data_IF_063666920945
#
_entry.id   IF_063666920945
#
_cell.length_a   1.000
_cell.length_b   1.000
_cell.length_c   1.000
_cell.angle_alpha   90.00
_cell.angle_beta   90.00
_cell.angle_gamma   90.00
#
_symmetry.space_group_name_H-M   'P 1'
#
loop_
_entity.id
_entity.type
_entity.pdbx_description
1 polymer ?
#
# COMPACT_ATOMS: atom_id res chain seq x y z
N UNK A 1 44.75 49.76 -23.08
CA UNK A 1 44.47 49.54 -23.73
C UNK A 1 43.31 48.15 -24.17
N UNK A 2 42.02 48.13 -23.95
CA UNK A 2 41.14 48.18 -25.34
C UNK A 2 41.53 47.33 -26.27
N UNK A 3 40.12 46.40 -26.18
CA UNK A 3 39.09 46.40 -26.64
C UNK A 3 38.46 44.92 -26.81
N UNK A 4 37.30 44.64 -26.37
CA UNK A 4 36.27 44.61 -26.80
C UNK A 4 35.59 44.15 -27.46
N UNK A 5 34.68 43.09 -27.27
CA UNK A 5 33.27 42.53 -28.18
C UNK A 5 32.19 41.76 -27.22
N UNK A 6 31.46 42.24 -26.58
CA UNK A 6 30.23 41.75 -26.53
C UNK A 6 29.11 42.63 -27.92
N UNK A 7 28.29 42.09 -27.79
CA UNK A 7 26.92 41.10 -27.03
C UNK A 7 26.36 40.10 -27.82
N UNK A 8 24.95 39.76 -27.04
CA UNK A 8 23.76 40.18 -27.21
C UNK A 8 22.79 38.81 -26.66
N UNK A 9 21.95 38.96 -25.70
CA UNK A 9 20.95 38.69 -25.12
C UNK A 9 19.77 38.51 -26.27
N UNK A 10 19.30 37.68 -26.05
CA UNK A 10 17.63 37.16 -27.04
C UNK A 10 16.92 36.49 -26.33
N UNK A 11 15.85 36.72 -25.70
CA UNK A 11 14.67 36.16 -25.34
C UNK A 11 13.83 35.70 -26.33
N UNK A 12 13.93 34.21 -26.45
CA UNK A 12 12.59 33.61 -27.38
C UNK A 12 11.65 32.70 -26.87
N UNK A 13 10.65 32.35 -26.92
CA UNK A 13 9.21 31.64 -26.39
C UNK A 13 9.37 29.93 -26.75
N UNK A 14 8.87 28.76 -26.50
CA UNK A 14 8.22 27.44 -26.25
C UNK A 14 8.43 27.08 -27.80
N UNK A 15 8.79 25.76 -27.47
CA UNK A 15 7.87 24.79 -28.11
C UNK A 15 8.58 23.19 -27.74
N UNK A 16 7.58 23.42 -26.31
CA UNK A 16 7.40 22.00 -25.74
C UNK A 16 6.89 20.72 -26.75
N UNK A 17 7.63 20.03 -27.31
CA UNK A 17 7.58 18.70 -28.10
C UNK A 17 7.62 17.40 -26.96
N UNK A 18 6.54 17.20 -27.30
CA UNK A 18 5.90 15.22 -26.26
C UNK A 18 7.31 14.81 -26.58
N UNK A 19 8.09 14.27 -25.32
CA UNK A 19 8.56 12.50 -25.78
C UNK A 19 8.28 11.88 -24.44
N UNK A 20 7.19 11.02 -24.16
CA UNK A 20 7.29 10.02 -23.17
C UNK A 20 8.13 9.18 -22.92
N UNK A 21 8.85 9.32 -21.62
CA UNK A 21 9.87 8.16 -21.03
C UNK A 21 9.64 8.09 -19.75
N UNK A 22 9.28 7.63 -19.13
CA UNK A 22 9.09 7.46 -18.11
C UNK A 22 9.68 6.45 -17.12
N UNK A 23 11.13 7.11 -16.97
CA UNK A 23 12.56 6.19 -16.53
C UNK A 23 12.26 6.49 -15.38
N UNK A 24 11.91 5.62 -14.25
CA UNK A 24 12.07 6.27 -12.44
C UNK A 24 13.55 5.29 -12.31
N UNK A 25 14.38 5.89 -11.93
CA UNK A 25 15.72 5.15 -11.83
C UNK A 25 15.50 4.90 -9.87
N UNK A 26 15.78 3.65 -9.77
CA UNK A 26 15.89 3.37 -8.14
C UNK A 26 17.92 3.53 -7.92
N UNK A 27 17.84 4.36 -7.35
CA UNK A 27 19.28 4.81 -6.29
C UNK A 27 19.46 3.43 -5.50
N UNK A 28 20.76 2.75 -5.96
CA UNK A 28 21.12 1.87 -4.90
C UNK A 28 22.04 2.80 -3.86
N UNK A 29 21.99 2.63 -2.07
CA UNK A 29 22.85 2.79 -1.86
C UNK A 29 23.13 1.88 -0.62
N UNK A 30 24.16 0.83 -0.60
CA UNK A 30 24.76 -0.49 -0.21
C UNK A 30 24.56 -0.91 1.12
N UNK A 31 23.78 -1.67 1.47
CA UNK A 31 23.38 -2.58 2.82
C UNK A 31 22.20 -3.57 1.90
N UNK A 32 22.48 -4.71 2.51
CA UNK A 32 21.51 -5.60 2.33
C UNK A 32 19.69 -5.95 2.77
N UNK A 33 19.31 -4.86 2.70
CA UNK A 33 18.02 -4.16 2.51
C UNK A 33 17.24 -3.64 1.36
N UNK A 34 16.88 -4.55 0.74
CA UNK A 34 15.82 -4.27 -0.15
C UNK A 34 14.22 -3.74 0.10
N UNK A 35 14.16 -2.74 0.95
CA UNK A 35 12.72 -2.18 1.40
C UNK A 35 12.69 -1.87 -0.48
N UNK A 36 11.77 -2.67 -1.09
CA UNK A 36 10.41 -1.75 -1.80
C UNK A 36 9.81 -0.79 -1.04
N UNK A 37 10.09 0.53 -1.36
CA UNK A 37 9.45 1.50 -0.87
C UNK A 37 8.24 1.67 -1.53
N UNK A 38 7.24 1.30 -1.19
CA UNK A 38 5.80 0.93 -1.10
C UNK A 38 5.44 2.74 -2.10
N UNK A 39 5.51 2.62 -3.44
CA UNK A 39 4.70 4.32 -3.95
C UNK A 39 3.76 4.56 -3.10
N UNK A 40 4.24 6.30 -2.38
CA UNK A 40 2.93 6.70 -1.60
C UNK A 40 2.12 7.03 -2.59
N UNK A 41 1.08 6.77 -2.45
CA UNK A 41 -0.41 7.41 -3.01
C UNK A 41 -1.35 8.32 -2.22
N UNK A 42 -1.89 9.40 -3.04
CA UNK A 42 -2.90 9.78 -2.21
C UNK A 42 -3.96 9.87 -3.19
N UNK A 43 -4.61 9.12 -2.46
CA UNK A 43 -6.43 8.90 -2.87
C UNK A 43 -7.41 9.76 -2.69
N UNK A 44 -7.65 10.66 -4.17
CA UNK A 44 -8.60 12.08 -4.07
C UNK A 44 -10.28 11.36 -3.90
N UNK A 45 -10.88 12.05 -3.08
CA UNK A 45 -12.41 11.57 -3.44
C UNK A 45 -12.80 12.66 -4.47
N UNK A 46 -13.25 12.06 -5.23
CA UNK A 46 -14.10 12.81 -6.13
C UNK A 46 -15.69 12.27 -6.87
N UNK A 47 -16.33 13.17 -5.69
CA UNK A 47 -17.82 12.97 -5.26
C UNK A 47 -17.95 11.49 -4.66
N UNK A 48 -19.39 11.46 -4.72
CA UNK A 48 -19.70 10.45 -4.27
C UNK A 48 -19.65 9.27 -4.83
N UNK A 49 -18.56 8.19 -4.31
CA UNK A 49 -18.30 7.27 -4.31
C UNK A 49 -17.04 6.57 -5.49
N UNK A 50 -16.30 7.61 -6.05
CA UNK A 50 -15.13 7.76 -6.69
C UNK A 50 -13.42 8.34 -6.78
N UNK A 51 -13.14 7.34 -6.31
CA UNK A 51 -11.66 7.69 -6.34
C UNK A 51 -10.66 7.76 -7.50
N UNK A 52 -10.19 9.03 -7.48
CA UNK A 52 -8.97 9.30 -8.35
C UNK A 52 -7.63 9.51 -7.77
N UNK A 53 -6.48 8.65 -7.95
CA UNK A 53 -5.32 8.47 -7.98
C UNK A 53 -4.27 9.53 -8.65
N UNK A 54 -3.71 10.96 -8.17
CA UNK A 54 -2.67 11.78 -8.96
C UNK A 54 -1.73 12.30 -8.04
N UNK A 55 -0.37 12.48 -8.64
CA UNK A 55 0.88 12.94 -8.02
C UNK A 55 0.83 14.37 -7.76
N UNK A 56 0.42 15.04 -6.96
CA UNK A 56 1.02 16.44 -6.38
C UNK A 56 1.59 16.53 -5.00
N UNK A 57 1.69 17.38 -4.72
CA UNK A 57 2.79 18.02 -3.31
C UNK A 57 1.79 18.77 -3.09
N UNK A 58 1.02 18.97 -1.50
CA UNK A 58 0.34 20.26 -1.02
C UNK A 58 -0.37 20.34 0.25
N UNK A 59 -0.50 21.08 1.09
CA UNK A 59 -1.11 21.09 2.52
C UNK A 59 -2.04 20.74 3.09
N UNK A 60 -2.33 20.67 4.19
CA UNK A 60 -3.67 21.17 5.00
C UNK A 60 -4.86 19.81 5.15
N UNK A 61 -4.78 19.57 6.43
CA UNK A 61 -6.03 19.15 7.12
C UNK A 61 -6.78 18.24 6.92
N UNK A 62 -6.66 17.20 6.27
CA UNK A 62 -7.75 16.06 6.41
C UNK A 62 -6.87 14.99 7.27
N UNK A 63 -7.31 14.48 7.79
CA UNK A 63 -7.17 13.13 8.87
C UNK A 63 -7.19 12.55 7.83
N UNK A 64 -5.63 11.51 7.87
CA UNK A 64 -5.28 10.42 6.97
C UNK A 64 -4.45 9.51 7.91
N UNK A 65 -5.35 8.26 8.25
CA UNK A 65 -5.06 7.12 8.56
C UNK A 65 -3.79 6.11 7.16
N UNK A 66 -2.85 6.26 7.29
CA UNK A 66 -2.14 5.66 6.63
C UNK A 66 -1.54 4.51 7.57
N UNK A 67 -2.52 3.07 7.33
CA UNK A 67 -1.59 1.78 7.51
C UNK A 67 -0.73 0.92 6.77
N UNK A 68 0.25 1.18 6.33
CA UNK A 68 1.29 0.56 5.71
C UNK A 68 2.01 -0.50 7.03
N UNK A 69 1.65 -1.93 6.98
CA UNK A 69 2.40 -2.73 7.76
C UNK A 69 2.90 -3.80 6.28
N UNK A 70 3.71 -4.71 6.25
CA UNK A 70 4.05 -5.78 6.59
C UNK A 70 4.53 -6.99 6.66
N UNK A 71 3.60 -7.95 6.66
CA UNK A 71 3.43 -9.48 7.19
C UNK A 71 2.11 -9.66 8.00
N UNK A 72 1.41 -10.34 7.71
CA UNK A 72 0.30 -10.92 8.80
C UNK A 72 0.36 -12.56 9.25
N UNK A 73 1.57 -12.90 8.76
CA UNK A 73 1.77 -13.90 9.49
C UNK A 73 2.92 -13.88 10.68
N UNK A 74 2.56 -13.72 11.92
CA UNK A 74 3.87 -13.87 13.00
C UNK A 74 4.74 -15.03 12.98
N UNK A 75 5.64 -15.07 12.55
CA UNK A 75 6.76 -16.11 12.75
C UNK A 75 7.60 -15.16 14.16
N UNK A 76 7.47 -15.53 15.05
CA UNK A 76 8.30 -15.05 16.22
C UNK A 76 9.94 -15.38 15.98
N UNK A 77 10.31 -15.03 14.74
CA UNK A 77 11.56 -14.71 14.53
C UNK A 77 11.80 -13.29 14.73
N UNK A 78 12.36 -12.89 15.69
CA UNK A 78 13.27 -11.48 16.14
C UNK A 78 14.29 -11.42 14.91
N UNK A 79 14.32 -11.79 13.78
CA UNK A 79 15.59 -11.26 13.02
C UNK A 79 14.82 -9.92 11.50
N UNK A 80 13.51 -9.72 11.66
CA UNK A 80 13.41 -8.94 10.95
C UNK A 80 11.74 -7.76 11.97
N UNK A 81 12.87 -6.98 11.49
CA UNK A 81 11.94 -5.29 12.63
C UNK A 81 10.68 -5.23 12.40
N UNK A 82 10.05 -5.87 11.93
CA UNK A 82 8.74 -5.75 10.87
C UNK A 82 7.31 -6.07 12.03
N UNK A 83 6.72 -4.62 11.59
CA UNK A 83 5.44 -4.49 13.04
C UNK A 83 4.25 -5.53 12.20
N UNK A 84 3.29 -6.29 12.47
CA UNK A 84 2.12 -6.97 11.82
C UNK A 84 0.95 -5.84 11.93
N UNK A 85 0.44 -6.19 10.79
CA UNK A 85 -1.14 -5.33 10.43
C UNK A 85 -1.84 -5.60 11.53
N UNK A 86 -1.69 -7.09 12.60
CA UNK A 86 -2.66 -6.80 13.52
C UNK A 86 -1.82 -6.10 14.66
N UNK A 87 -0.39 -5.78 15.05
CA UNK A 87 0.17 -5.15 16.26
C UNK A 87 -0.44 -3.52 15.64
N UNK A 88 -0.46 -3.07 14.17
CA UNK A 88 -0.36 -1.52 13.98
C UNK A 88 -1.82 -1.26 14.56
N UNK A 89 -2.76 -2.73 14.13
CA UNK A 89 -4.39 -2.06 14.33
C UNK A 89 -4.47 -2.21 15.77
N UNK A 90 -3.55 -2.97 16.92
CA UNK A 90 -3.73 -2.57 18.47
C UNK A 90 -3.01 -1.57 18.82
N UNK A 91 -2.23 -1.10 17.72
CA UNK A 91 -1.64 0.90 18.26
C UNK A 91 -2.72 1.36 17.99
N UNK A 92 -3.25 1.30 16.92
CA UNK A 92 -4.26 1.99 16.41
C UNK A 92 -5.50 1.96 17.50
N UNK A 93 -5.80 0.90 17.76
CA UNK A 93 -7.29 0.69 19.00
C UNK A 93 -6.45 1.68 20.27
N UNK A 94 -5.70 1.79 20.77
CA UNK A 94 -4.86 3.17 21.71
C UNK A 94 -5.09 4.51 21.39
N UNK A 95 -4.91 4.71 19.92
CA UNK A 95 -5.18 5.71 19.88
C UNK A 95 -6.81 6.24 19.61
N UNK A 96 -7.62 5.28 19.44
CA UNK A 96 -9.04 5.21 18.87
C UNK A 96 -9.32 5.31 20.49
N UNK A 97 -9.20 5.09 21.72
CA UNK A 97 -9.89 4.79 22.96
C UNK A 97 -8.91 6.39 23.23
N UNK A 98 -7.76 6.80 22.91
CA UNK A 98 -7.32 8.13 23.34
C UNK A 98 -8.15 9.25 22.82
N UNK A 99 -8.57 8.97 21.85
CA UNK A 99 -9.87 10.12 20.95
C UNK A 99 -10.84 9.95 21.45
N UNK A 100 -11.43 9.08 22.31
CA UNK A 100 -12.68 8.43 22.76
C UNK A 100 -12.89 9.27 24.33
N UNK A 101 -11.55 9.17 25.04
CA UNK A 101 -11.50 10.03 26.37
C UNK A 101 -11.45 11.82 25.74
N UNK A 102 -11.03 11.95 25.05
CA UNK A 102 -10.85 13.54 24.62
C UNK A 102 -12.01 14.14 23.93
N UNK A 103 -12.41 13.33 22.95
CA UNK A 103 -13.66 14.07 22.36
C UNK A 103 -15.01 13.48 22.65
N UNK A 104 -14.90 12.54 23.55
CA UNK A 104 -16.38 11.35 23.86
C UNK A 104 -16.32 10.35 22.54
N UNK A 105 -17.92 9.38 23.12
CA UNK A 105 -17.46 8.41 22.23
C UNK A 105 -18.51 8.72 20.61
N UNK A 106 -19.43 9.76 20.97
CA UNK A 106 -20.10 9.81 19.98
C UNK A 106 -19.26 10.94 18.62
N UNK A 107 -18.24 11.78 18.99
CA UNK A 107 -17.34 12.63 18.19
C UNK A 107 -16.59 11.83 17.61
N UNK A 108 -16.02 10.61 18.76
CA UNK A 108 -15.18 9.80 18.08
C UNK A 108 -15.65 9.04 17.16
N UNK A 109 -16.44 8.37 17.42
CA UNK A 109 -17.39 7.39 15.94
C UNK A 109 -17.67 8.26 14.35
N UNK A 110 -18.40 9.46 14.81
CA UNK A 110 -18.41 10.79 13.44
C UNK A 110 -17.09 10.88 12.72
N UNK A 111 -16.04 11.13 13.84
CA UNK A 111 -14.40 11.59 12.94
C UNK A 111 -13.88 10.54 12.49
N UNK A 112 -14.12 9.14 13.32
CA UNK A 112 -13.54 7.80 12.50
C UNK A 112 -14.13 7.28 11.16
N UNK A 113 -15.67 7.42 11.45
CA UNK A 113 -16.39 6.98 10.26
C UNK A 113 -16.15 8.12 9.32
N UNK A 114 -15.92 9.12 9.07
CA UNK A 114 -15.19 9.80 7.88
C UNK A 114 -14.07 9.58 7.48
N UNK A 115 -13.30 9.00 8.32
CA UNK A 115 -11.64 9.00 8.05
C UNK A 115 -11.51 7.81 7.03
N UNK A 116 -10.40 8.42 6.40
CA UNK A 116 -9.65 7.18 5.17
C UNK A 116 -8.53 6.34 5.80
N UNK A 117 -8.99 5.15 5.71
CA UNK A 117 -8.07 3.18 6.23
C UNK A 117 -7.22 3.76 4.67
N UNK A 118 -5.81 3.81 4.78
CA UNK A 118 -5.22 3.12 3.64
C UNK A 118 -4.61 1.89 4.36
N UNK A 119 -4.21 0.67 3.29
CA UNK A 119 -3.74 -0.45 3.37
C UNK A 119 -3.36 -1.03 2.57
N UNK A 120 -1.84 -1.21 2.97
CA UNK A 120 -0.89 -2.06 1.73
C UNK A 120 -0.50 -2.70 2.55
N UNK A 121 -0.51 -4.74 2.05
CA UNK A 121 0.56 -5.61 3.14
C UNK A 121 -0.17 -6.94 2.24
N UNK A 122 0.88 -7.74 2.44
CA UNK A 122 0.51 -9.27 2.00
C UNK A 122 2.28 -9.58 1.32
N UNK A 123 2.82 -8.43 0.80
CA UNK A 123 3.69 -9.04 -0.13
C UNK A 123 4.54 -9.70 0.66
N UNK A 124 5.12 -9.13 2.06
CA UNK A 124 6.06 -9.74 2.47
C UNK A 124 5.36 -11.45 3.08
N UNK A 125 4.24 -11.61 2.59
CA UNK A 125 3.81 -12.95 3.58
C UNK A 125 4.07 -14.11 2.14
N UNK A 126 3.57 -13.28 1.52
CA UNK A 126 4.37 -13.94 -0.01
C UNK A 126 5.73 -14.54 -0.38
N UNK A 127 6.27 -13.47 -0.13
CA UNK A 127 8.06 -13.46 0.05
C UNK A 127 8.67 -14.46 0.87
N UNK A 128 7.74 -14.24 2.22
CA UNK A 128 7.94 -15.27 3.37
C UNK A 128 7.54 -16.86 3.32
N UNK A 129 6.53 -17.21 2.70
CA UNK A 129 6.30 -18.39 2.30
C UNK A 129 6.97 -19.12 1.16
N UNK A 130 7.36 -18.41 0.21
CA UNK A 130 8.05 -18.66 -1.03
C UNK A 130 9.98 -18.94 -0.76
N UNK A 131 10.25 -17.96 0.05
CA UNK A 131 12.00 -18.14 0.53
C UNK A 131 11.69 -19.21 1.48
N UNK A 132 10.84 -19.66 2.45
CA UNK A 132 10.86 -20.79 3.32
C UNK A 132 10.69 -22.33 2.83
N UNK A 133 10.25 -22.20 1.88
CA UNK A 133 10.30 -23.04 0.65
C UNK A 133 9.06 -24.07 1.61
N UNK A 134 7.94 -23.36 1.56
CA UNK A 134 7.16 -23.59 2.61
C UNK A 134 6.11 -24.81 1.71
N UNK A 135 5.94 -25.85 2.31
CA UNK A 135 5.04 -27.25 1.71
C UNK A 135 3.73 -26.62 1.52
N UNK A 136 3.36 -25.59 2.34
CA UNK A 136 1.91 -25.21 2.65
C UNK A 136 1.40 -25.27 0.76
N UNK A 137 0.30 -25.51 0.29
CA UNK A 137 -0.34 -25.54 -1.23
C UNK A 137 -0.45 -23.91 -1.19
N UNK A 138 -0.48 -23.23 -2.54
CA UNK A 138 -0.77 -22.14 -3.03
C UNK A 138 -2.29 -21.75 -2.09
N UNK A 139 -3.42 -22.80 -2.87
CA UNK A 139 -4.62 -22.65 -1.95
C UNK A 139 -4.45 -22.12 -0.81
N UNK A 140 -3.70 -23.17 0.18
CA UNK A 140 -4.11 -23.23 1.66
C UNK A 140 -3.37 -21.99 2.02
N UNK A 141 -2.18 -21.35 1.70
CA UNK A 141 -1.70 -20.24 2.25
C UNK A 141 -2.48 -18.81 2.00
N UNK A 142 -3.17 -18.40 0.43
CA UNK A 142 -3.78 -17.90 0.36
C UNK A 142 -5.39 -17.37 1.15
N UNK A 143 -5.97 -19.00 1.37
CA UNK A 143 -6.89 -19.13 2.16
C UNK A 143 -6.80 -18.53 3.85
N UNK A 144 -5.37 -19.14 4.23
CA UNK A 144 -5.11 -18.91 6.08
C UNK A 144 -4.68 -17.03 5.64
N UNK A 145 -4.06 -16.72 4.61
CA UNK A 145 -3.78 -15.46 4.38
C UNK A 145 -5.35 -14.43 4.49
N UNK A 146 -6.32 -14.93 3.81
CA UNK A 146 -7.89 -14.47 3.42
C UNK A 146 -8.01 -14.16 5.16
N UNK A 147 -7.98 -15.66 6.26
CA UNK A 147 -8.81 -15.37 7.13
C UNK A 147 -8.04 -14.34 8.20
N UNK A 148 -6.56 -14.06 8.16
CA UNK A 148 -5.68 -12.81 8.48
C UNK A 148 -6.22 -11.87 8.38
N UNK A 149 -6.78 -11.66 6.70
CA UNK A 149 -6.76 -10.20 6.13
C UNK A 149 -8.39 -9.95 6.40
N UNK A 150 -9.06 -11.00 6.95
CA UNK A 150 -10.76 -10.63 7.48
C UNK A 150 -10.59 -10.13 8.90
N UNK A 151 -10.34 -10.91 9.27
CA UNK A 151 -9.74 -10.37 11.35
C UNK A 151 -9.40 -9.31 11.42
N UNK A 152 -7.89 -8.90 10.70
CA UNK A 152 -7.88 -7.23 10.76
C UNK A 152 -8.77 -6.08 9.96
N UNK A 153 -9.45 -6.40 9.20
CA UNK A 153 -10.62 -5.60 8.60
C UNK A 153 -11.93 -5.66 9.38
N UNK A 154 -12.31 -6.28 10.28
CA UNK A 154 -13.29 -6.66 11.05
C UNK A 154 -13.18 -5.92 12.43
N UNK A 155 -11.60 -6.05 12.73
CA UNK A 155 -11.06 -5.12 13.97
C UNK A 155 -11.12 -3.86 14.25
N UNK A 156 -10.73 -3.19 12.46
CA UNK A 156 -10.41 -1.72 12.26
C UNK A 156 -11.76 -1.40 11.64
N UNK A 157 -13.01 -2.12 11.26
CA UNK A 157 -14.46 -1.65 10.83
C UNK A 157 -15.11 -1.70 12.89
N UNK A 158 -14.88 -2.63 13.39
CA UNK A 158 -15.33 -2.44 15.04
C UNK A 158 -14.65 -1.13 15.96
N UNK A 159 -13.66 -0.38 15.32
CA UNK A 159 -13.16 0.27 15.70
C UNK A 159 -13.38 1.48 15.00
N UNK A 160 -14.55 1.42 14.29
CA UNK A 160 -15.18 2.69 14.10
C UNK A 160 -15.03 3.47 12.34
N UNK A 161 -13.27 2.49 11.76
CA UNK A 161 -13.21 2.56 10.32
C UNK A 161 -14.44 2.44 9.30
N UNK A 162 -14.35 3.41 8.46
CA UNK A 162 -15.82 2.74 6.93
C UNK A 162 -15.20 3.48 5.86
N UNK A 163 -13.97 3.80 5.17
CA UNK A 163 -13.71 4.11 4.62
C UNK A 163 -12.56 3.75 4.40
N UNK A 164 -11.90 2.42 2.98
CA UNK A 164 -10.86 1.96 3.16
C UNK A 164 -9.86 2.11 1.97
N UNK A 165 -8.92 2.54 1.52
CA UNK A 165 -8.20 2.78 0.71
C UNK A 165 -7.45 1.58 0.49
N UNK A 166 -7.26 0.49 -0.14
CA UNK A 166 -6.29 -0.82 0.12
C UNK A 166 -5.68 -1.13 -1.57
N UNK A 167 -4.52 -1.40 -1.45
CA UNK A 167 -2.99 -1.67 -2.01
C UNK A 167 -3.09 -2.78 -2.13
N UNK A 168 -3.61 -3.44 -3.26
CA UNK A 168 -3.32 -5.08 -3.20
C UNK A 168 -2.12 -5.58 -3.56
N UNK A 169 -1.86 -6.88 -3.37
CA UNK A 169 -0.08 -6.77 -3.90
C UNK A 169 -0.12 -7.18 -5.20
N UNK A 170 0.90 -6.18 -5.54
CA UNK A 170 1.59 -6.18 -6.99
C UNK A 170 2.18 -7.30 -7.20
N UNK A 171 2.65 -7.45 -8.88
CA UNK A 171 3.42 -8.44 -9.40
C UNK A 171 4.99 -8.54 -8.51
N UNK A 172 4.89 -9.12 -7.48
CA UNK A 172 6.43 -9.07 -6.39
C UNK A 172 7.41 -9.88 -6.88
N UNK A 173 7.21 -10.97 -7.77
CA UNK A 173 7.94 -11.65 -8.57
C UNK A 173 8.85 -10.90 -9.03
N UNK A 174 8.72 -9.62 -9.86
CA UNK A 174 9.47 -8.57 -10.76
C UNK A 174 10.48 -7.77 -10.40
N UNK A 175 10.36 -8.30 -8.80
CA UNK A 175 11.37 -7.14 -7.72
C UNK A 175 12.68 -7.43 -8.23
N UNK A 176 13.65 -6.53 -8.12
CA UNK A 176 14.57 -6.77 -8.64
C UNK A 176 15.53 -8.07 -7.47
N UNK A 177 15.12 -7.82 -6.38
CA UNK A 177 15.90 -8.90 -5.52
C UNK A 177 15.33 -10.30 -5.90
N UNK A 178 14.25 -10.31 -6.60
CA UNK A 178 13.78 -11.62 -7.00
C UNK A 178 13.97 -12.17 -8.58
N UNK A 179 14.21 -10.92 -9.18
CA UNK A 179 14.93 -11.33 -10.79
C UNK A 179 16.39 -11.68 -10.32
N UNK A 180 17.45 -11.68 -9.29
CA UNK A 180 18.30 -11.96 -9.42
C UNK A 180 18.49 -13.18 -9.43
N UNK A 181 17.65 -14.23 -8.55
CA UNK A 181 17.48 -15.54 -8.88
C UNK A 181 17.52 -16.20 -10.10
N UNK A 182 16.61 -15.76 -10.64
CA UNK A 182 16.27 -15.80 -12.19
C UNK A 182 17.48 -15.93 -13.22
N UNK A 183 18.09 -17.17 -13.44
CA UNK A 183 18.69 -16.68 -14.87
C UNK A 183 18.57 -16.17 -16.09
N UNK A 184 17.40 -16.05 -16.69
CA UNK A 184 17.09 -15.62 -17.78
C UNK A 184 16.52 -13.56 -16.99
N UNK A 185 17.02 -13.43 -15.69
CA UNK A 185 16.66 -12.04 -15.42
C UNK A 185 14.91 -11.76 -15.62
N UNK A 186 14.54 -12.90 -15.70
CA UNK A 186 12.54 -12.50 -16.00
C UNK A 186 12.17 -12.78 -14.43
N UNK A 187 10.65 -11.91 -14.32
CA UNK A 187 10.06 -12.67 -13.45
C UNK A 187 10.12 -13.73 -12.74
N UNK A 188 9.99 -13.93 -11.58
CA UNK A 188 9.19 -15.21 -10.49
C UNK A 188 7.98 -15.23 -10.90
N UNK A 189 7.19 -16.39 -11.80
CA UNK A 189 6.05 -16.02 -12.08
C UNK A 189 4.88 -17.15 -10.76
N UNK A 190 5.74 -17.67 -9.98
CA UNK A 190 5.41 -18.67 -9.32
C UNK A 190 4.89 -16.76 -8.36
N UNK A 191 6.06 -16.72 -7.99
CA UNK A 191 5.60 -15.08 -7.04
C UNK A 191 4.00 -14.10 -7.28
N UNK A 192 4.10 -14.21 -8.59
CA UNK A 192 3.14 -14.00 -9.21
C UNK A 192 2.39 -14.04 -9.60
N UNK A 193 1.91 -15.75 -9.49
CA UNK A 193 0.64 -16.03 -8.87
C UNK A 193 -0.13 -16.09 -7.90
N UNK A 194 0.73 -16.20 -6.71
CA UNK A 194 0.51 -16.02 -5.51
C UNK A 194 -0.34 -14.38 -5.24
N UNK A 195 0.14 -13.31 -6.07
CA UNK A 195 -0.22 -11.72 -6.33
C UNK A 195 -1.42 -12.20 -6.44
N UNK A 196 -1.50 -12.70 -8.17
CA UNK A 196 -3.03 -12.84 -8.54
C UNK A 196 -4.17 -13.79 -8.06
N UNK A 197 -3.91 -14.84 -6.92
CA UNK A 197 -4.34 -15.35 -6.34
C UNK A 197 -4.67 -14.82 -5.65
N UNK A 198 -4.29 -13.86 -4.24
CA UNK A 198 -4.41 -13.02 -3.16
C UNK A 198 -5.30 -11.57 -3.74
N UNK A 199 -5.02 -11.36 -5.02
CA UNK A 199 -5.93 -10.37 -5.80
C UNK A 199 -7.35 -10.17 -5.77
N UNK A 200 -7.65 -11.57 -6.14
CA UNK A 200 -9.03 -12.65 -6.06
C UNK A 200 -9.82 -12.68 -4.90
N UNK A 201 -8.84 -13.29 -3.96
CA UNK A 201 -9.67 -13.39 -2.63
C UNK A 201 -9.90 -11.88 -1.67
N UNK A 202 -8.91 -11.13 -2.05
CA UNK A 202 -9.13 -9.55 -1.44
C UNK A 202 -10.36 -9.10 -2.50
N UNK A 203 -10.65 -9.38 -3.68
CA UNK A 203 -11.55 -8.82 -3.95
C UNK A 203 -13.07 -9.28 -3.67
N UNK A 204 -13.15 -10.60 -3.42
CA UNK A 204 -14.14 -11.45 -2.94
C UNK A 204 -14.42 -10.89 -1.41
N UNK A 205 -13.59 -10.93 -0.77
CA UNK A 205 -13.38 -10.22 0.94
C UNK A 205 -13.93 -9.22 1.04
N UNK A 206 -13.64 -8.05 0.29
CA UNK A 206 -14.36 -6.84 0.42
C UNK A 206 -14.97 -6.52 0.09
N UNK A 207 -15.68 -7.41 -0.80
CA UNK A 207 -17.29 -7.61 -1.75
C UNK A 207 -17.93 -7.82 -0.53
N UNK A 208 -17.54 -9.06 0.43
CA UNK A 208 -18.45 -9.79 1.06
C UNK A 208 -18.56 -8.93 2.24
N UNK A 209 -17.76 -8.08 3.17
CA UNK A 209 -17.26 -7.34 3.91
C UNK A 209 -18.25 -6.52 3.99
N UNK A 210 -18.33 -5.47 2.90
CA UNK A 210 -18.99 -4.70 2.73
C UNK A 210 -20.67 -4.59 2.26
N UNK A 211 -20.97 -6.07 2.30
CA UNK A 211 -22.99 -5.98 2.49
C UNK A 211 -23.02 -6.32 4.02
N UNK A 212 -21.92 -6.79 4.77
CA UNK A 212 -22.47 -7.46 6.17
C UNK A 212 -22.14 -5.92 6.86
N UNK A 213 -21.29 -4.82 6.47
CA UNK A 213 -21.03 -3.68 7.30
C UNK A 213 -21.57 -2.33 6.81
N UNK A 214 -22.92 -1.92 7.12
CA UNK A 214 -23.51 -0.85 6.91
C UNK A 214 -22.46 0.67 6.67
N UNK A 215 -22.27 1.30 5.91
CA UNK A 215 -21.65 2.74 5.22
C UNK A 215 -20.44 1.96 5.36
N UNK A 216 -19.60 1.19 5.33
CA UNK A 216 -18.19 0.55 4.62
C UNK A 216 -17.86 0.82 3.11
N UNK A 217 -17.30 1.60 2.77
CA UNK A 217 -16.95 2.32 1.41
C UNK A 217 -15.39 1.14 1.10
N UNK A 218 -14.75 0.77 -0.26
CA UNK A 218 -13.42 0.63 -0.06
C UNK A 218 -13.49 0.96 -1.70
N UNK A 219 -11.76 1.61 -1.87
CA UNK A 219 -11.81 1.34 -3.17
C UNK A 219 -10.38 0.82 -3.30
N UNK A 220 -10.06 -0.64 -4.22
CA UNK A 220 -9.00 -1.46 -4.32
C UNK A 220 -8.06 -0.97 -5.43
N UNK A 221 -6.84 -1.33 -5.87
CA UNK A 221 -5.76 -1.17 -6.79
C UNK A 221 -6.17 -2.34 -7.70
N UNK A 222 -6.48 -2.14 -9.06
CA UNK A 222 -6.49 -3.45 -10.22
C UNK A 222 -5.05 -3.85 -10.55
N UNK A 223 -4.75 -5.13 -10.50
CA UNK A 223 -4.05 -5.36 -11.16
C UNK A 223 -3.94 -6.32 -12.48
N UNK A 224 -3.20 -5.14 -13.07
CA UNK A 224 -2.91 -5.35 -14.52
C UNK A 224 -2.12 -6.14 -14.77
#
# INVERSE_FOLDING_TARGET
>A
MGSSTTPSVGHEYNRLRRGRSSLTSCFYTGGLNCRCRDQQFLAKQQGKGRFSFQWHRFPFLHAHWKLTSMKFYGSSNKQKNVISLGDQIQQYSRVSSSLMATMGPLATQKFLSKSLFFISTGSNDIFGNYHSNSSLSKQDFITTLGFAYETNLKALLNLGARKFGIISVAPVGCCPSQRISNATGGCLEELNDHARAFHAMLASLLSKLSSQYEGMKYSETHMK
#
